data_IF_583472896789
#
_entry.id   IF_583472896789
#
_cell.length_a   1.000
_cell.length_b   1.000
_cell.length_c   1.000
_cell.angle_alpha   90.00
_cell.angle_beta   90.00
_cell.angle_gamma   90.00
#
_symmetry.space_group_name_H-M   'P 1'
#
loop_
_entity.id
_entity.type
_entity.pdbx_description
1 polymer ?
#
# COMPACT_ATOMS: atom_id res chain seq x y z
N UNK A 1 14.17 -10.98 -16.16
CA UNK A 1 14.69 -10.10 -15.51
C UNK A 1 15.56 -9.28 -16.53
N UNK A 2 16.30 -9.66 -17.41
CA UNK A 2 17.61 -8.73 -18.31
C UNK A 2 16.36 -7.89 -19.60
N UNK A 3 15.53 -8.71 -19.66
CA UNK A 3 14.16 -8.26 -20.87
C UNK A 3 13.74 -7.43 -20.56
N UNK A 4 12.89 -7.56 -19.01
CA UNK A 4 12.42 -6.49 -18.43
C UNK A 4 13.26 -4.91 -18.04
N UNK A 5 14.17 -5.42 -17.80
CA UNK A 5 15.14 -3.91 -17.90
C UNK A 5 15.48 -3.60 -19.27
N UNK A 6 15.74 -3.91 -20.01
CA UNK A 6 15.55 -3.74 -21.52
C UNK A 6 14.40 -2.87 -21.75
N UNK A 7 12.90 -3.63 -21.86
CA UNK A 7 11.66 -2.59 -21.98
C UNK A 7 11.17 -1.65 -21.01
N UNK A 8 11.38 -1.86 -20.01
CA UNK A 8 11.85 -0.05 -18.73
C UNK A 8 12.69 1.14 -19.29
N UNK A 9 13.69 0.56 -19.76
CA UNK A 9 14.53 1.85 -20.66
C UNK A 9 14.12 2.01 -21.70
N UNK A 10 13.72 1.10 -22.93
CA UNK A 10 13.23 1.76 -23.56
C UNK A 10 11.36 2.47 -23.50
N UNK A 11 11.09 2.59 -22.36
CA UNK A 11 9.96 2.92 -21.87
C UNK A 11 9.85 4.01 -21.19
N UNK A 12 10.56 4.20 -20.95
CA UNK A 12 11.28 5.50 -19.89
C UNK A 12 10.38 5.06 -18.39
N UNK A 13 10.75 3.87 -18.18
CA UNK A 13 10.70 2.62 -16.67
C UNK A 13 11.35 3.35 -15.69
N UNK A 14 11.42 4.11 -14.71
CA UNK A 14 12.55 4.24 -13.70
C UNK A 14 12.32 3.46 -12.68
N UNK A 15 11.47 2.91 -12.10
CA UNK A 15 10.94 2.16 -11.29
C UNK A 15 9.98 1.28 -11.43
N UNK A 16 10.02 0.14 -10.36
CA UNK A 16 8.96 -0.67 -10.20
C UNK A 16 8.75 -0.91 -8.79
N UNK A 17 7.57 -0.92 -8.39
CA UNK A 17 7.24 -1.25 -7.04
C UNK A 17 7.08 -2.84 -7.14
N UNK A 18 7.46 -4.01 -6.09
CA UNK A 18 6.65 -5.78 -6.00
C UNK A 18 5.56 -5.26 -4.83
N UNK A 19 4.68 -5.92 -5.27
CA UNK A 19 3.68 -6.12 -4.15
C UNK A 19 3.98 -7.80 -3.99
N UNK A 20 3.66 -7.98 -2.30
CA UNK A 20 4.30 -9.56 -1.23
C UNK A 20 2.79 -10.13 -2.02
N UNK A 21 3.17 -11.37 -2.17
CA UNK A 21 1.46 -12.05 -2.27
C UNK A 21 0.83 -12.13 -0.86
N UNK A 22 -0.51 -11.93 -1.39
CA UNK A 22 -1.53 -12.32 -0.39
C UNK A 22 -1.98 -13.51 0.56
N UNK A 23 -1.07 -14.29 0.78
CA UNK A 23 -0.77 -15.84 1.41
C UNK A 23 -0.19 -15.52 2.24
N UNK A 24 0.47 -14.26 2.59
CA UNK A 24 1.49 -13.66 3.84
C UNK A 24 0.40 -13.21 4.64
N UNK A 25 0.52 -13.88 5.78
CA UNK A 25 -0.17 -13.18 6.97
C UNK A 25 1.04 -13.31 7.88
N UNK A 26 1.71 -12.27 8.27
CA UNK A 26 2.54 -12.40 9.38
C UNK A 26 1.63 -11.97 10.79
N UNK A 27 0.23 -11.57 10.90
CA UNK A 27 -0.29 -11.36 12.04
C UNK A 27 -0.44 -12.69 12.65
N UNK A 28 -0.73 -14.28 12.24
CA UNK A 28 -1.65 -15.08 12.30
C UNK A 28 -0.50 -15.86 13.48
N UNK A 29 -0.95 -15.60 14.75
CA UNK A 29 -0.74 -16.03 15.90
C UNK A 29 -1.38 -17.84 16.17
N UNK A 30 -2.60 -18.02 15.67
CA UNK A 30 -2.84 -19.37 15.95
C UNK A 30 -2.69 -20.29 15.15
N UNK A 31 -2.32 -20.14 13.88
CA UNK A 31 -1.44 -21.38 13.12
C UNK A 31 -0.24 -20.92 13.00
N UNK A 32 0.95 -21.55 13.89
CA UNK A 32 1.92 -21.38 13.66
C UNK A 32 2.68 -21.72 12.17
N UNK A 33 2.14 -22.60 11.29
CA UNK A 33 2.56 -23.56 10.00
C UNK A 33 1.93 -22.08 9.32
N UNK A 34 1.36 -21.37 9.28
CA UNK A 34 0.75 -20.24 8.18
C UNK A 34 2.21 -19.27 8.71
N UNK A 35 2.01 -19.03 10.00
CA UNK A 35 3.05 -17.85 9.84
C UNK A 35 4.74 -18.07 9.44
N UNK A 36 5.14 -19.37 9.45
CA UNK A 36 6.39 -20.22 8.86
C UNK A 36 6.59 -20.32 7.27
N UNK A 37 5.35 -19.96 6.88
CA UNK A 37 5.09 -19.94 5.59
C UNK A 37 5.17 -18.28 4.88
N UNK A 38 4.71 -17.58 6.11
CA UNK A 38 4.21 -16.01 6.16
C UNK A 38 6.03 -15.63 5.80
N UNK A 39 6.78 -16.24 6.47
CA UNK A 39 8.14 -15.49 7.02
C UNK A 39 8.61 -16.01 5.79
N UNK A 40 9.06 -17.22 5.28
CA UNK A 40 9.46 -17.79 4.07
C UNK A 40 9.69 -16.67 2.48
N UNK A 41 8.12 -16.61 3.20
CA UNK A 41 7.43 -15.76 1.44
C UNK A 41 7.93 -14.50 1.61
N UNK A 42 8.42 -13.88 2.78
CA UNK A 42 8.46 -12.39 2.69
C UNK A 42 10.05 -12.27 2.62
N UNK A 43 10.62 -13.24 3.26
CA UNK A 43 12.03 -13.22 3.14
C UNK A 43 12.56 -13.46 1.97
N UNK A 44 11.89 -14.73 0.81
CA UNK A 44 12.11 -15.07 -0.95
C UNK A 44 11.45 -13.85 -1.39
N UNK A 45 10.48 -12.82 -1.15
CA UNK A 45 9.97 -11.21 -1.68
C UNK A 45 10.71 -10.70 -1.90
N UNK A 46 11.23 -10.53 -0.68
CA UNK A 46 12.64 -9.87 -0.44
C UNK A 46 13.76 -9.27 -1.17
N UNK A 47 14.31 -11.25 -1.17
CA UNK A 47 15.28 -11.27 -1.88
C UNK A 47 14.90 -11.07 -3.72
N UNK A 48 13.47 -11.48 -4.11
CA UNK A 48 13.67 -11.21 -5.57
C UNK A 48 13.41 -9.87 -5.58
N UNK A 49 12.30 -8.96 -5.19
CA UNK A 49 12.73 -7.80 -5.33
C UNK A 49 14.12 -7.05 -5.47
N UNK A 50 15.05 -7.37 -4.61
CA UNK A 50 16.33 -6.82 -5.14
C UNK A 50 16.77 -7.32 -6.12
N UNK A 51 16.81 -8.50 -6.56
CA UNK A 51 17.11 -9.18 -7.69
C UNK A 51 16.69 -8.52 -8.65
N UNK A 52 15.31 -8.17 -8.79
CA UNK A 52 14.34 -7.36 -10.18
C UNK A 52 15.35 -5.77 -9.77
N UNK A 53 16.07 -5.41 -8.86
CA UNK A 53 16.40 -4.15 -8.40
C UNK A 53 15.53 -3.19 -8.13
N UNK A 54 14.10 -3.47 -7.85
CA UNK A 54 12.56 -2.89 -7.39
C UNK A 54 13.61 -2.48 -5.56
N UNK A 55 13.34 -1.22 -5.35
CA UNK A 55 13.62 -0.69 -3.99
C UNK A 55 12.78 -0.57 -3.04
N UNK A 56 11.20 -1.20 -3.40
CA UNK A 56 10.10 -1.15 -2.43
C UNK A 56 9.31 -2.66 -2.39
N UNK A 57 9.08 -3.90 -1.80
CA UNK A 57 8.18 -4.13 -1.62
C UNK A 57 6.74 -3.90 -0.52
N UNK A 58 5.73 -3.37 -1.22
CA UNK A 58 4.49 -3.54 -0.80
C UNK A 58 4.04 -4.65 0.16
N UNK A 59 3.49 -4.45 1.40
CA UNK A 59 2.91 -6.08 2.44
C UNK A 59 2.00 -5.74 3.05
N UNK A 60 1.14 -6.09 2.60
CA UNK A 60 0.11 -6.06 3.63
C UNK A 60 0.05 -6.47 5.10
N UNK A 61 0.29 -6.01 6.39
CA UNK A 61 0.68 -6.45 7.63
C UNK A 61 0.18 -7.38 7.84
N UNK A 62 -1.36 -8.34 7.83
CA UNK A 62 -1.81 -9.02 7.89
C UNK A 62 -3.44 -8.90 9.02
N UNK A 63 -3.62 -10.18 9.28
CA UNK A 63 -5.04 -10.07 10.18
C UNK A 63 -4.67 -11.16 11.06
N UNK A 64 -4.77 -10.78 12.43
CA UNK A 64 -4.53 -11.26 13.53
C UNK A 64 -5.83 -12.56 13.78
N UNK A 65 -6.90 -12.49 13.12
CA UNK A 65 -7.43 -14.00 12.93
C UNK A 65 -7.94 -14.34 14.82
N UNK A 66 -8.75 -13.37 15.34
CA UNK A 66 -9.28 -13.48 16.65
C UNK A 66 -8.16 -13.74 17.53
N UNK A 67 -6.68 -13.34 17.29
CA UNK A 67 -6.01 -13.61 18.53
C UNK A 67 -5.57 -12.05 19.44
N UNK A 68 -6.23 -10.82 18.55
CA UNK A 68 -6.06 -9.65 18.93
C UNK A 68 -5.30 -8.73 18.23
N UNK A 69 -5.37 -7.19 18.43
CA UNK A 69 -4.28 -6.70 17.95
C UNK A 69 -3.02 -6.55 17.70
N UNK A 70 -3.19 -5.98 19.55
CA UNK A 70 -1.44 -6.72 20.35
C UNK A 70 -0.90 -7.59 19.74
N UNK A 71 -1.51 -9.06 19.64
CA UNK A 71 -0.70 -10.37 19.03
C UNK A 71 -0.05 -10.52 18.25
N UNK A 72 -1.50 -9.47 17.26
CA UNK A 72 -1.08 -9.75 15.54
C UNK A 72 0.39 -8.66 15.60
N UNK A 73 0.24 -7.45 15.95
CA UNK A 73 1.12 -6.56 16.28
C UNK A 73 2.85 -6.99 16.38
N UNK A 74 2.79 -7.86 17.38
CA UNK A 74 3.71 -8.40 18.44
C UNK A 74 4.56 -9.06 16.77
N UNK A 75 3.37 -9.94 16.54
CA UNK A 75 3.98 -11.42 15.61
C UNK A 75 4.45 -10.89 13.93
N UNK A 76 4.23 -9.49 13.69
CA UNK A 76 4.01 -8.89 12.30
C UNK A 76 5.67 -8.55 12.52
N UNK A 77 5.91 -7.68 13.44
CA UNK A 77 6.95 -7.04 14.06
C UNK A 77 8.22 -7.82 13.88
N UNK A 78 8.24 -9.52 14.74
CA UNK A 78 8.92 -9.98 14.91
C UNK A 78 9.25 -10.88 13.29
N UNK A 79 8.08 -11.04 12.77
CA UNK A 79 8.47 -11.76 11.45
C UNK A 79 9.29 -10.62 10.04
N UNK A 80 9.14 -9.10 10.56
CA UNK A 80 10.12 -8.56 9.64
C UNK A 80 11.42 -8.53 10.43
N UNK A 81 11.36 -8.76 11.93
CA UNK A 81 12.84 -8.64 12.42
C UNK A 81 13.60 -9.82 12.01
N UNK A 82 12.79 -10.71 11.75
CA UNK A 82 13.50 -12.24 11.00
C UNK A 82 14.40 -12.25 9.68
N UNK A 83 13.55 -10.99 9.10
CA UNK A 83 13.79 -10.81 7.41
C UNK A 83 14.49 -9.61 7.35
N UNK A 84 14.25 -8.71 7.63
CA UNK A 84 15.10 -7.19 7.62
C UNK A 84 16.59 -7.32 8.36
N UNK A 85 17.33 -7.17 7.85
CA UNK A 85 18.53 -6.84 7.90
C UNK A 85 19.35 -5.61 7.46
N UNK A 86 20.35 -5.84 8.10
CA UNK A 86 21.44 -4.15 7.87
C UNK A 86 21.48 -4.29 6.83
N UNK A 87 21.96 -5.46 6.08
CA UNK A 87 22.24 -5.15 4.39
C UNK A 87 21.00 -5.22 3.32
N UNK A 88 19.96 -5.56 3.64
CA UNK A 88 18.84 -5.06 2.89
C UNK A 88 19.13 -4.04 2.19
N UNK A 89 18.57 -4.23 0.65
CA UNK A 89 18.53 -2.74 0.10
C UNK A 89 17.46 -2.48 0.04
N UNK A 90 16.35 -3.36 -0.17
CA UNK A 90 14.96 -3.17 -0.38
C UNK A 90 14.31 -3.00 1.03
N UNK A 91 13.13 -2.06 0.83
CA UNK A 91 12.21 -1.78 1.57
C UNK A 91 10.72 -2.40 1.56
N UNK A 92 10.28 -2.50 2.45
CA UNK A 92 9.53 -2.77 2.93
C UNK A 92 8.32 -1.75 3.15
N UNK A 93 7.34 -1.79 2.28
CA UNK A 93 6.27 -0.98 2.45
C UNK A 93 4.68 -1.22 3.00
N UNK A 94 4.76 -1.13 4.38
CA UNK A 94 3.28 -1.26 5.03
C UNK A 94 2.50 -0.35 4.38
N UNK A 95 1.55 -1.31 3.77
CA UNK A 95 0.30 -0.68 3.40
C UNK A 95 -0.94 -0.36 4.68
N UNK A 96 -1.98 1.00 4.18
CA UNK A 96 -2.78 1.23 4.87
C UNK A 96 -3.97 0.37 4.59
N UNK A 97 -5.05 -0.30 5.55
CA UNK A 97 -5.75 -1.19 5.05
C UNK A 97 -6.73 -0.26 5.80
N UNK A 98 -8.00 -1.12 5.02
CA UNK A 98 -9.28 -0.87 5.40
C UNK A 98 -10.27 -1.06 6.53
N UNK A 99 -9.20 -2.20 7.32
CA UNK A 99 -9.98 -2.90 8.45
C UNK A 99 -10.98 -4.24 8.20
N UNK A 100 -10.85 -4.89 6.98
CA UNK A 100 -11.65 -5.73 6.80
C UNK A 100 -11.68 -6.61 7.92
N UNK A 101 -12.48 -7.30 8.63
CA UNK A 101 -12.68 -8.15 9.46
C UNK A 101 -11.62 -7.85 10.74
N UNK A 102 -10.27 -8.30 10.85
CA UNK A 102 -9.10 -8.53 11.45
C UNK A 102 -8.04 -7.99 11.24
N UNK A 103 -7.97 -7.32 9.79
CA UNK A 103 -6.91 -6.83 9.73
C UNK A 103 -6.09 -5.67 10.51
N UNK A 104 -4.77 -5.80 10.56
CA UNK A 104 -3.81 -4.79 11.02
C UNK A 104 -3.32 -3.90 10.29
N UNK A 105 -3.34 -2.59 10.84
CA UNK A 105 -3.12 -1.61 9.75
C UNK A 105 -4.15 -0.34 8.94
N UNK A 106 -5.28 -0.70 9.86
CA UNK A 106 -6.22 0.03 9.88
C UNK A 106 -6.15 1.51 9.95
N UNK A 107 -5.89 1.83 11.39
CA UNK A 107 -5.03 3.34 11.70
C UNK A 107 -3.84 2.96 11.66
N UNK A 108 -3.79 4.47 11.65
CA UNK A 108 -2.11 5.48 11.48
C UNK A 108 -1.41 4.96 12.84
N UNK A 109 -1.92 4.47 13.53
CA UNK A 109 -1.50 4.16 15.09
C UNK A 109 -0.77 2.57 15.53
N UNK A 110 -2.00 1.95 15.03
CA UNK A 110 -1.13 0.35 14.60
C UNK A 110 0.11 0.17 13.35
N UNK A 111 -0.03 1.05 12.64
CA UNK A 111 1.12 1.08 11.77
C UNK A 111 2.34 1.50 12.46
N UNK A 112 2.24 2.52 13.22
CA UNK A 112 3.68 3.53 13.94
C UNK A 112 3.95 2.23 14.83
N UNK A 113 2.82 1.53 15.51
CA UNK A 113 3.80 0.73 16.87
C UNK A 113 4.22 -0.61 16.09
N UNK A 114 4.12 -1.04 14.41
CA UNK A 114 4.86 -1.99 13.73
C UNK A 114 6.38 -1.23 13.61
N UNK A 115 6.59 0.11 13.33
CA UNK A 115 7.67 0.64 12.83
C UNK A 115 8.43 0.93 14.34
N UNK A 116 7.55 1.32 15.28
CA UNK A 116 8.40 1.25 17.02
C UNK A 116 9.20 -0.15 17.25
N UNK A 117 8.44 -1.45 16.81
CA UNK A 117 9.08 -2.48 17.07
C UNK A 117 10.36 -3.32 16.22
N UNK A 118 10.30 -2.62 15.21
CA UNK A 118 11.17 -2.79 13.96
C UNK A 118 12.56 -2.74 14.26
N UNK A 119 13.59 -3.03 14.18
CA UNK A 119 14.85 -2.81 14.12
C UNK A 119 15.41 -2.08 13.44
N UNK A 120 15.41 -2.43 12.25
CA UNK A 120 15.60 -1.99 11.42
C UNK A 120 14.56 -0.98 9.94
N UNK A 121 14.04 0.13 11.26
CA UNK A 121 12.66 0.61 10.81
C UNK A 121 13.07 2.00 9.81
N UNK A 122 14.43 2.08 9.53
CA UNK A 122 14.89 2.49 8.21
C UNK A 122 14.51 2.37 7.17
N UNK A 123 14.54 1.11 7.00
CA UNK A 123 13.88 -0.03 5.47
C UNK A 123 12.85 -0.38 5.78
N UNK A 124 11.77 0.53 6.60
CA UNK A 124 10.59 0.41 6.51
C UNK A 124 9.79 1.60 5.50
N UNK A 125 8.81 1.82 5.03
CA UNK A 125 7.95 2.78 4.36
C UNK A 125 6.57 2.48 4.27
N UNK A 126 5.79 3.16 4.17
CA UNK A 126 4.35 2.90 3.92
C UNK A 126 3.85 2.98 2.27
N UNK A 127 2.57 2.28 2.17
CA UNK A 127 2.34 1.97 1.30
C UNK A 127 0.80 2.79 1.23
N UNK A 128 0.26 4.00 1.32
CA UNK A 128 -0.44 4.85 1.39
C UNK A 128 -1.94 4.18 0.38
N UNK A 129 -2.61 3.52 0.74
CA UNK A 129 -3.84 3.29 -0.32
C UNK A 129 -4.98 4.04 0.20
N UNK A 130 -5.55 5.19 -0.79
CA UNK A 130 -6.87 5.86 -0.43
C UNK A 130 -7.86 5.29 -0.65
N UNK A 131 -8.53 4.55 -1.05
CA UNK A 131 -9.52 3.20 -1.22
C UNK A 131 -9.51 2.95 0.30
N UNK A 132 -8.32 2.13 0.88
CA UNK A 132 -8.11 1.64 2.27
C UNK A 132 -8.00 2.76 3.26
N UNK A 133 -7.72 3.82 3.18
CA UNK A 133 -7.73 5.07 3.83
C UNK A 133 -9.53 5.27 4.33
N UNK A 134 -9.98 5.37 2.85
CA UNK A 134 -11.21 6.06 3.19
C UNK A 134 -12.22 5.01 3.73
N UNK A 135 -11.89 3.70 3.38
CA UNK A 135 -12.89 2.86 4.35
C UNK A 135 -12.45 2.22 5.46
N UNK A 136 -10.88 2.66 5.71
CA UNK A 136 -10.79 2.44 7.33
C UNK A 136 -11.69 4.22 7.86
N UNK A 137 -12.17 5.18 7.48
CA UNK A 137 -12.34 6.18 8.14
C UNK A 137 -11.95 7.77 8.05
N UNK A 138 -10.88 7.46 6.94
CA UNK A 138 -10.66 9.16 7.29
C UNK A 138 -11.13 9.65 5.91
N UNK A 139 -11.60 10.51 6.14
CA UNK A 139 -12.13 11.33 5.63
C UNK A 139 -11.19 12.37 4.03
N UNK A 140 -10.85 11.73 3.31
CA UNK A 140 -9.90 12.35 2.29
C UNK A 140 -10.51 13.03 0.95
N UNK A 141 -11.98 13.70 1.67
CA UNK A 141 -13.30 14.21 0.59
C UNK A 141 -13.05 15.24 0.89
N UNK A 142 -13.73 15.44 2.31
CA UNK A 142 -13.50 16.74 2.88
C UNK A 142 -12.67 17.24 4.41
N UNK A 143 -11.97 16.41 4.60
CA UNK A 143 -10.81 16.99 5.45
C UNK A 143 -9.05 16.10 4.85
N UNK A 144 -9.04 16.09 3.09
CA UNK A 144 -7.21 15.82 2.88
C UNK A 144 -6.59 16.51 3.92
N UNK A 145 -6.24 17.84 4.22
CA UNK A 145 -5.27 18.07 4.81
C UNK A 145 -5.11 17.63 6.01
N UNK A 146 -6.25 17.02 6.83
CA UNK A 146 -6.41 16.45 8.59
C UNK A 146 -5.73 15.57 8.06
N UNK A 147 -6.38 14.60 7.33
CA UNK A 147 -5.95 13.05 6.97
C UNK A 147 -4.41 13.15 7.13
N UNK A 148 -3.87 13.90 6.15
CA UNK A 148 -1.94 14.08 6.41
C UNK A 148 -1.78 14.60 7.46
N UNK A 149 -1.56 15.30 7.87
CA UNK A 149 -1.49 16.21 9.36
C UNK A 149 -1.40 15.43 10.38
N UNK A 150 -2.45 14.07 10.31
CA UNK A 150 -2.75 13.11 11.25
C UNK A 150 -1.73 12.13 11.26
N UNK A 151 -1.64 12.13 9.78
CA UNK A 151 -0.97 10.73 9.35
C UNK A 151 0.68 11.46 9.77
N UNK A 152 1.22 12.80 9.31
CA UNK A 152 2.51 13.31 9.63
C UNK A 152 2.66 13.33 11.04
N UNK A 153 2.00 13.59 12.11
CA UNK A 153 1.90 13.22 13.59
C UNK A 153 2.31 12.00 13.96
N UNK A 154 1.56 10.94 13.44
CA UNK A 154 1.80 9.41 13.75
C UNK A 154 2.90 8.82 13.29
N UNK A 155 3.04 8.75 12.23
CA UNK A 155 4.45 8.03 11.30
C UNK A 155 5.02 9.08 11.19
N UNK A 156 4.75 10.55 9.88
CA UNK A 156 5.54 10.72 8.96
C UNK A 156 5.42 10.68 7.38
N UNK A 157 4.38 12.24 6.96
CA UNK A 157 4.74 12.02 5.86
C UNK A 157 5.76 11.72 5.00
N UNK A 158 7.02 11.93 5.05
CA UNK A 158 8.66 11.38 4.68
C UNK A 158 8.45 9.35 4.99
N UNK A 159 7.86 9.45 5.23
CA UNK A 159 8.11 7.87 5.16
C UNK A 159 6.81 7.15 4.26
N UNK A 160 6.18 7.94 3.78
CA UNK A 160 5.56 7.36 2.74
C UNK A 160 6.23 6.83 1.18
N UNK A 161 6.52 5.75 0.70
CA UNK A 161 7.28 4.96 -0.63
C UNK A 161 6.64 4.98 -1.38
N UNK A 162 5.26 5.07 -1.37
CA UNK A 162 4.40 4.46 -2.59
C UNK A 162 3.15 4.48 -2.29
N UNK A 163 2.26 5.53 -3.20
CA UNK A 163 0.96 5.46 -3.55
C UNK A 163 0.29 4.65 -3.59
N UNK A 164 -0.98 4.07 -3.55
CA UNK A 164 -1.78 3.43 -4.16
C UNK A 164 -3.25 3.84 -4.27
N UNK A 165 -3.09 4.71 -5.90
CA UNK A 165 -4.50 5.38 -6.44
C UNK A 165 -5.59 4.72 -6.60
N UNK A 166 -6.79 4.64 -5.80
CA UNK A 166 -7.62 3.68 -6.15
C UNK A 166 -9.05 4.56 -5.56
N UNK A 167 -9.65 4.81 -5.97
CA UNK A 167 -11.34 4.97 -5.90
C UNK A 167 -11.85 4.05 -4.85
N UNK A 168 -12.80 4.14 -4.08
CA UNK A 168 -13.73 3.23 -3.55
C UNK A 168 -14.90 3.11 -3.83
N UNK A 169 -15.66 1.97 -4.10
CA UNK A 169 -17.29 1.75 -4.11
C UNK A 169 -17.76 1.85 -2.93
N UNK A 170 -17.13 1.57 -1.72
CA UNK A 170 -17.58 2.46 -0.79
C UNK A 170 -17.69 3.37 0.07
N UNK A 171 -18.83 4.09 0.84
CA UNK A 171 -18.87 4.78 1.44
C UNK A 171 -17.78 5.21 2.37
N UNK A 172 -17.46 6.54 3.36
CA UNK A 172 -16.37 6.86 3.82
C UNK A 172 -16.96 5.38 5.88
N UNK A 173 -15.61 4.87 5.98
CA UNK A 173 -15.88 4.08 7.27
C UNK A 173 -15.96 2.80 6.89
N UNK A 174 -16.35 2.15 5.59
CA UNK A 174 -17.24 0.88 5.59
C UNK A 174 -16.28 -0.60 5.72
N UNK A 175 -15.14 -0.29 5.98
CA UNK A 175 -14.52 -1.19 6.16
C UNK A 175 -14.16 -2.46 5.09
N UNK A 176 -14.43 -2.23 4.12
CA UNK A 176 -14.37 -3.72 3.17
C UNK A 176 -13.71 -3.32 2.20
N UNK A 177 -12.41 -2.72 1.82
CA UNK A 177 -11.44 -2.71 1.06
C UNK A 177 -12.40 -3.53 -0.54
N UNK A 178 -12.96 -2.35 -1.41
CA UNK A 178 -13.26 -2.89 -2.81
C UNK A 178 -13.12 -1.44 -3.91
N UNK A 179 -12.38 -1.90 -4.43
CA UNK A 179 -11.33 -1.07 -5.16
C UNK A 179 -12.74 -0.57 -6.29
N UNK A 180 -12.29 0.91 -7.11
CA UNK A 180 -13.31 1.10 -7.80
C UNK A 180 -12.52 1.97 -9.01
N UNK A 181 -13.04 1.89 -10.32
CA UNK A 181 -12.07 2.92 -11.05
C UNK A 181 -12.05 4.70 -11.10
N UNK A 182 -11.11 5.36 -11.68
CA UNK A 182 -10.98 6.32 -10.79
C UNK A 182 -12.01 7.08 -11.28
N UNK A 183 -12.73 7.76 -10.41
CA UNK A 183 -13.89 9.32 -10.28
C UNK A 183 -15.36 8.42 -10.27
N UNK A 184 -15.11 6.94 -10.50
CA UNK A 184 -16.58 6.77 -10.21
C UNK A 184 -17.15 5.85 -9.06
N UNK A 185 -16.26 5.98 -8.05
CA UNK A 185 -16.41 6.06 -6.58
C UNK A 185 -16.93 7.23 -5.44
N UNK A 186 -16.71 6.47 -4.32
CA UNK A 186 -16.65 7.86 -3.58
C UNK A 186 -15.36 8.69 -3.50
N UNK A 187 -14.85 8.26 -2.87
CA UNK A 187 -13.65 9.52 -3.20
C UNK A 187 -13.36 10.14 -4.29
N UNK A 188 -13.87 10.10 -5.91
CA UNK A 188 -13.91 10.91 -6.55
C UNK A 188 -12.70 11.67 -7.33
N UNK A 189 -12.58 11.32 -8.62
CA UNK A 189 -12.04 12.26 -9.71
C UNK A 189 -10.72 13.22 -8.66
N UNK A 190 -11.75 14.20 -8.29
CA UNK A 190 -10.75 15.51 -7.97
C UNK A 190 -10.15 15.39 -6.79
N UNK A 191 -10.39 14.29 -5.61
CA UNK A 191 -9.56 14.60 -4.66
C UNK A 191 -8.50 13.42 -5.01
N UNK A 192 -8.16 12.50 -5.72
CA UNK A 192 -7.97 11.65 -5.73
C UNK A 192 -6.17 12.49 -6.81
N UNK A 193 -6.95 13.12 -7.70
CA UNK A 193 -6.03 14.19 -8.56
C UNK A 193 -5.24 15.27 -7.52
N UNK A 194 -5.99 16.09 -6.69
CA UNK A 194 -5.17 16.98 -5.61
C UNK A 194 -3.94 15.73 -4.58
N UNK A 195 -4.13 14.43 -4.16
CA UNK A 195 -3.54 14.05 -3.97
C UNK A 195 -1.71 13.47 -4.63
N UNK A 196 -2.04 13.31 -6.03
CA UNK A 196 -1.54 13.01 -7.44
C UNK A 196 -0.51 14.40 -7.40
N UNK A 197 -0.67 15.04 -7.79
CA UNK A 197 -0.18 16.56 -7.44
C UNK A 197 0.12 17.38 -6.48
N UNK A 198 -0.18 16.67 -5.15
CA UNK A 198 0.87 17.06 -3.84
C UNK A 198 1.91 17.43 -4.31
N UNK A 199 2.69 18.81 -4.20
CA UNK A 199 4.47 18.85 -4.07
C UNK A 199 5.13 17.81 -3.63
N UNK A 200 4.45 17.66 -2.18
CA UNK A 200 5.44 17.05 -1.30
C UNK A 200 5.74 15.52 -1.60
N UNK A 201 4.89 15.03 -2.42
CA UNK A 201 5.10 13.51 -2.97
C UNK A 201 5.52 13.66 -4.56
N UNK A 202 5.81 14.52 -4.96
CA UNK A 202 5.89 14.38 -6.54
C UNK A 202 6.46 13.08 -7.18
N UNK A 203 7.72 13.29 -6.11
CA UNK A 203 8.48 12.11 -6.06
C UNK A 203 8.57 10.66 -5.78
N UNK A 204 7.46 10.30 -5.34
CA UNK A 204 6.84 9.37 -5.06
C UNK A 204 5.77 8.64 -5.85
N UNK A 205 6.26 7.33 -6.40
CA UNK A 205 5.35 6.31 -7.22
C UNK A 205 3.68 6.24 -6.73
N UNK A 206 3.10 6.55 -8.00
CA UNK A 206 2.11 6.27 -7.73
C UNK A 206 1.37 4.94 -8.79
N UNK A 207 0.49 4.35 -7.96
CA UNK A 207 0.37 3.39 -8.92
C UNK A 207 -1.41 2.81 -8.95
N UNK A 208 -1.80 2.16 -9.82
CA UNK A 208 -3.38 2.24 -9.74
C UNK A 208 -3.73 0.44 -9.59
N UNK A 209 -4.66 -0.02 -8.85
CA UNK A 209 -5.10 -1.60 -8.71
C UNK A 209 -6.35 -1.39 -9.07
N UNK A 210 -7.45 -0.37 -9.67
CA UNK A 210 -8.48 -0.23 -10.55
C UNK A 210 -8.98 -1.25 -11.13
N UNK A 211 -10.33 -1.92 -10.94
CA UNK A 211 -10.66 -2.95 -11.64
C UNK A 211 -11.13 -3.30 -12.95
N UNK A 212 -10.66 -4.16 -13.45
CA UNK A 212 -11.26 -4.27 -15.24
C UNK A 212 -12.68 -3.93 -15.59
N UNK A 213 -12.58 -3.64 -16.50
CA UNK A 213 -13.74 -2.62 -17.20
C UNK A 213 -14.04 -4.01 -18.17
N UNK A 214 -14.81 -4.52 -18.49
CA UNK A 214 -15.23 -5.70 -19.70
C UNK A 214 -14.39 -6.20 -20.00
N UNK A 215 -13.42 -7.16 -18.93
CA UNK A 215 -12.20 -7.25 -19.44
C UNK A 215 -11.26 -6.68 -19.63
N UNK A 216 -11.01 -5.84 -19.82
CA UNK A 216 -10.15 -5.21 -20.04
C UNK A 216 -9.36 -4.06 -19.30
N UNK A 217 -8.02 -3.88 -18.95
CA UNK A 217 -7.54 -3.11 -17.72
C UNK A 217 -7.67 -1.80 -18.68
N UNK A 218 -7.91 -0.90 -17.54
CA UNK A 218 -8.50 0.36 -17.69
C UNK A 218 -7.38 2.00 -17.32
N UNK A 219 -6.03 1.12 -17.40
CA UNK A 219 -5.22 2.04 -16.15
C UNK A 219 -4.59 3.40 -17.77
N UNK A 220 -4.13 2.78 -18.85
CA UNK A 220 -3.73 3.29 -19.88
C UNK A 220 -4.90 4.72 -19.71
N UNK A 221 -6.19 4.73 -20.00
CA UNK A 221 -7.40 5.66 -20.00
C UNK A 221 -7.26 6.53 -18.20
N UNK A 222 -7.16 5.66 -17.30
CA UNK A 222 -7.03 6.67 -16.10
C UNK A 222 -5.97 7.17 -16.08
N UNK A 223 -4.70 6.71 -16.06
CA UNK A 223 -3.76 7.36 -16.37
C UNK A 223 -3.63 8.72 -17.25
N UNK A 224 -4.41 8.49 -18.15
CA UNK A 224 -4.83 9.80 -19.36
C UNK A 224 -5.57 10.83 -18.70
N UNK A 225 -6.15 10.81 -17.91
CA UNK A 225 -7.31 11.36 -17.18
C UNK A 225 -6.64 12.38 -16.01
N UNK A 226 -5.38 11.46 -15.34
CA UNK A 226 -4.60 12.98 -14.94
C UNK A 226 -3.56 13.51 -15.14
N UNK A 227 -2.79 12.81 -15.99
CA UNK A 227 -2.09 13.08 -17.03
C UNK A 227 -2.41 14.95 -17.96
N UNK A 228 -3.81 14.86 -18.07
CA UNK A 228 -4.56 16.10 -18.90
C UNK A 228 -5.04 16.33 -17.71
N UNK A 229 -5.43 16.38 -16.76
CA UNK A 229 -6.12 16.52 -15.69
C UNK A 229 -7.36 16.66 -16.02
N UNK A 230 -8.09 15.55 -16.78
CA UNK A 230 -9.42 15.93 -17.10
C UNK A 230 -10.02 14.68 -16.77
N UNK A 231 -10.84 14.34 -16.34
CA UNK A 231 -12.06 13.29 -16.13
C UNK A 231 -12.80 12.73 -17.09
N UNK A 232 -12.74 11.32 -17.71
CA UNK A 232 -13.20 10.79 -18.94
C UNK A 232 -14.59 10.12 -18.16
N UNK A 233 -15.91 10.92 -18.17
CA UNK A 233 -16.80 10.21 -17.55
C UNK A 233 -17.54 8.71 -18.58
N UNK A 234 -16.96 8.71 -20.17
CA UNK A 234 -17.18 7.73 -20.65
C UNK A 234 -16.56 6.23 -20.53
N UNK A 235 -15.52 6.30 -19.34
CA UNK A 235 -14.70 5.17 -19.34
C UNK A 235 -15.62 4.11 -19.15
N UNK A 236 -16.59 3.92 -18.30
CA UNK A 236 -17.74 3.30 -17.86
C UNK A 236 -18.97 3.63 -18.40
#
# INVERSE_FOLDING_TARGET
IKEAWEYMAHHNIDEIVIHAPYIINLANTIKPETYEIAEQFLATGLERTEAMGSRIMVLHPGSHVGAGVDAGINQIVKGINNVLTKDSKACIALETMAGKGSEIGRNFEELARIYDGVVYNDKLRVCFDTCHVNDAGYDLVNDLSGVFEKFDKVIGTDQIGVFHINDSKNVLGAGKDRHENIGFGNIGYDTLRQIIYMEQFENIPKILETPYIDGKAPYREEINMFVHQTFNNGLK
#
